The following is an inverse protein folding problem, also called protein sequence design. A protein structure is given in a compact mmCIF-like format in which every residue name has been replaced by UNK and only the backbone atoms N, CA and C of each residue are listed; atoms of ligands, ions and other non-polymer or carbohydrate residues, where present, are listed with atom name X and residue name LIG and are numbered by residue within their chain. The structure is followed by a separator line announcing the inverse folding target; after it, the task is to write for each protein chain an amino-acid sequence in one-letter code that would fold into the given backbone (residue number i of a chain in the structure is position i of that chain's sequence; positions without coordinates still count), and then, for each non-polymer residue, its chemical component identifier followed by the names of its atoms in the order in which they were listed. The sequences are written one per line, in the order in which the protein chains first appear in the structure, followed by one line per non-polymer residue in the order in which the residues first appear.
data_IF_343262513789
#
_entry.id   IF_343262513789
#
_cell.length_a   1.000
_cell.length_b   1.000
_cell.length_c   1.000
_cell.angle_alpha   90.00
_cell.angle_beta   90.00
_cell.angle_gamma   90.00
#
_symmetry.space_group_name_H-M   'P 1'
#
loop_
_entity.id
_entity.type
_entity.pdbx_description
1 polymer ?
#
# COMPACT_ATOMS: atom_id res chain seq x y z
N UNK A 1 -12.71 8.43 14.10
CA UNK A 1 -13.73 7.47 13.86
C UNK A 1 -12.36 5.67 13.45
N UNK A 2 -13.28 4.90 13.79
CA UNK A 2 -12.55 3.54 14.02
C UNK A 2 -12.40 3.46 12.31
N UNK A 3 -11.04 3.01 11.84
CA UNK A 3 -11.28 2.19 10.69
C UNK A 3 -10.92 1.03 10.38
N UNK A 4 -10.51 0.50 8.88
CA UNK A 4 -10.56 -0.75 8.42
C UNK A 4 -10.07 -1.38 9.19
N UNK A 5 -8.86 -1.26 9.76
CA UNK A 5 -8.25 -2.45 10.84
C UNK A 5 -9.23 -2.86 12.20
N UNK A 6 -10.21 -1.88 12.04
CA UNK A 6 -10.81 -2.01 13.73
C UNK A 6 -11.64 -2.73 12.98
N UNK A 7 -12.59 -2.72 11.80
CA UNK A 7 -13.43 -2.96 11.28
C UNK A 7 -12.89 -4.50 10.92
N UNK A 8 -12.35 -4.78 10.16
CA UNK A 8 -11.33 -6.11 10.11
C UNK A 8 -11.08 -6.87 11.51
N UNK A 9 -10.90 -6.22 12.50
CA UNK A 9 -10.21 -7.00 13.41
C UNK A 9 -11.85 -7.86 14.34
N UNK A 10 -13.06 -6.92 14.28
CA UNK A 10 -14.34 -7.66 14.45
C UNK A 10 -14.59 -8.50 13.51
N UNK A 11 -14.29 -8.18 12.21
CA UNK A 11 -14.67 -9.55 11.00
C UNK A 11 -14.49 -10.76 11.41
N UNK A 12 -12.33 -10.35 11.53
CA UNK A 12 -12.22 -11.99 11.70
C UNK A 12 -12.00 -12.41 13.30
N UNK A 13 -12.71 -11.47 14.31
CA UNK A 13 -12.66 -12.10 15.43
C UNK A 13 -11.26 -12.51 16.19
N UNK A 14 -10.31 -11.49 15.33
CA UNK A 14 -9.00 -11.06 16.50
C UNK A 14 -9.21 -10.66 17.64
N UNK A 15 -8.22 -11.05 18.79
CA UNK A 15 -7.56 -10.24 19.88
C UNK A 15 -8.44 -9.03 20.38
N UNK A 16 -8.77 -8.51 20.97
CA UNK A 16 -9.16 -7.52 21.22
C UNK A 16 -7.95 -6.66 21.33
N UNK A 17 -7.00 -6.81 21.93
CA UNK A 17 -5.47 -6.79 22.42
C UNK A 17 -4.35 -6.53 21.39
N UNK A 18 -4.95 -6.62 20.09
CA UNK A 18 -4.47 -6.93 18.83
C UNK A 18 -3.59 -5.76 18.54
N UNK A 19 -2.74 -5.36 18.46
CA UNK A 19 -1.42 -4.02 17.83
C UNK A 19 -2.32 -3.71 16.59
N UNK A 20 -2.57 -2.85 16.07
CA UNK A 20 -3.07 -2.45 15.37
C UNK A 20 -2.03 -1.26 14.52
N UNK A 21 -1.56 -0.97 12.96
CA UNK A 21 -1.36 0.05 12.57
C UNK A 21 -2.47 0.46 11.25
N UNK A 22 -3.01 1.52 11.07
CA UNK A 22 -3.58 1.71 9.75
C UNK A 22 -2.87 2.83 9.21
N UNK A 23 -2.66 2.47 7.75
CA UNK A 23 -2.49 3.82 6.61
C UNK A 23 -3.17 4.41 5.69
N UNK A 24 -3.47 5.21 5.56
CA UNK A 24 -4.90 5.75 5.08
C UNK A 24 -3.84 6.40 3.41
N UNK A 25 -4.38 6.25 2.41
CA UNK A 25 -3.66 7.38 1.40
C UNK A 25 -2.15 7.28 1.25
N UNK A 26 -1.62 5.90 1.31
CA UNK A 26 -0.59 6.00 0.49
C UNK A 26 -0.56 5.79 -0.57
N UNK A 27 -1.15 5.22 -1.60
CA UNK A 27 -0.93 5.11 -3.13
C UNK A 27 -0.62 4.13 -3.21
N UNK A 28 0.07 3.70 -4.80
CA UNK A 28 0.81 2.56 -5.16
C UNK A 28 1.91 2.39 -4.47
N UNK A 29 2.34 2.56 -3.57
CA UNK A 29 3.88 2.00 -3.01
C UNK A 29 3.48 1.85 -1.58
N UNK A 30 2.36 1.66 -1.19
CA UNK A 30 1.43 1.15 0.28
C UNK A 30 2.17 0.04 0.56
N UNK A 31 2.00 -1.32 -0.26
CA UNK A 31 1.97 -2.57 -0.23
C UNK A 31 4.03 -2.63 0.05
N UNK A 32 4.92 -2.07 -0.39
CA UNK A 32 6.19 -1.76 -0.12
C UNK A 32 6.10 -1.76 1.35
N UNK A 33 5.71 -0.22 1.56
CA UNK A 33 5.78 0.07 3.11
C UNK A 33 5.19 -0.77 4.55
N UNK A 34 3.87 -1.47 4.13
CA UNK A 34 3.61 -2.38 4.78
C UNK A 34 4.71 -3.54 5.20
N UNK A 35 4.90 -4.13 4.14
CA UNK A 35 5.80 -5.22 4.41
C UNK A 35 6.91 -4.97 5.07
N UNK A 36 7.76 -3.89 4.72
CA UNK A 36 8.68 -3.09 5.45
C UNK A 36 8.06 -2.96 7.08
N UNK A 37 7.40 -2.68 7.36
CA UNK A 37 6.47 -2.04 8.80
C UNK A 37 6.38 -3.58 9.35
N UNK A 38 6.11 -4.88 8.97
CA UNK A 38 5.79 -5.80 9.16
C UNK A 38 7.03 -6.68 9.46
N UNK A 39 8.15 -6.47 8.49
CA UNK A 39 9.70 -6.98 9.03
C UNK A 39 10.19 -6.54 10.35
N UNK A 40 9.96 -5.60 10.61
CA UNK A 40 10.40 -4.49 11.70
C UNK A 40 9.23 -4.96 13.21
N UNK A 41 8.43 -4.85 12.75
CA UNK A 41 6.81 -5.80 13.72
C UNK A 41 7.38 -7.20 14.23
N UNK A 42 7.25 -8.19 12.89
CA UNK A 42 7.64 -9.38 13.24
C UNK A 42 9.17 -9.81 14.29
N UNK A 43 10.35 -9.42 13.34
CA UNK A 43 12.04 -9.65 14.06
C UNK A 43 11.78 -8.72 15.55
N UNK A 44 11.31 -7.71 15.76
CA UNK A 44 11.52 -7.24 17.01
C UNK A 44 10.68 -7.51 18.18
N UNK A 45 9.75 -8.37 17.98
CA UNK A 45 8.79 -9.26 18.47
C UNK A 45 8.83 -10.62 18.79
N UNK A 46 8.79 -11.09 19.59
CA UNK A 46 9.39 -13.04 19.60
C UNK A 46 7.79 -13.23 19.60
N UNK A 47 7.64 -14.48 18.38
CA UNK A 47 6.51 -15.48 18.47
C UNK A 47 5.43 -14.26 17.88
N UNK A 48 5.79 -12.90 17.31
CA UNK A 48 4.58 -12.22 16.88
C UNK A 48 4.15 -12.37 15.37
N UNK A 49 3.04 -13.05 15.12
CA UNK A 49 2.52 -12.97 13.34
C UNK A 49 1.46 -11.35 13.06
N UNK A 50 2.35 -11.18 12.69
CA UNK A 50 1.81 -10.14 11.62
C UNK A 50 0.82 -10.19 10.11
N UNK A 51 -0.40 -9.86 10.38
CA UNK A 51 -1.24 -10.21 9.50
C UNK A 51 -1.45 -8.79 8.71
N UNK A 52 -1.22 -8.51 7.80
CA UNK A 52 -0.61 -7.92 6.39
C UNK A 52 -1.82 -7.88 5.51
N UNK A 53 -2.91 -6.85 5.65
CA UNK A 53 -3.21 -6.70 4.81
C UNK A 53 -3.73 -5.39 3.86
N UNK A 54 -3.80 -5.12 2.51
CA UNK A 54 -3.91 -4.05 1.20
C UNK A 54 -5.05 -4.76 0.89
N UNK A 55 -6.32 -3.67 0.92
CA UNK A 55 -7.67 -3.74 0.45
C UNK A 55 -7.25 -1.97 -0.67
N UNK A 56 -8.34 -2.23 -1.89
CA UNK A 56 -8.17 -0.50 -2.78
C UNK A 56 -9.60 -0.93 -3.56
N UNK A 57 -10.42 -0.06 -3.54
CA UNK A 57 -11.49 -0.07 -3.65
C UNK A 57 -11.64 1.28 -4.53
N UNK A 58 -12.11 1.19 -6.03
CA UNK A 58 -12.17 2.58 -7.12
C UNK A 58 -13.44 3.21 -6.69
N UNK A 59 -14.05 3.23 -5.61
CA UNK A 59 -15.79 3.92 -5.41
C UNK A 59 -15.19 5.31 -5.49
N UNK A 60 -14.02 5.50 -4.58
CA UNK A 60 -13.63 7.09 -4.59
C UNK A 60 -12.64 7.69 -5.53
N UNK A 61 -12.11 7.09 -6.41
CA UNK A 61 -11.73 7.38 -7.92
C UNK A 61 -12.41 7.94 -8.79
N UNK A 62 -14.12 6.84 -9.01
CA UNK A 62 -14.87 6.59 -10.26
C UNK A 62 -15.58 7.90 -10.50
N UNK A 63 -15.13 8.57 -11.87
CA UNK A 63 -16.13 9.33 -12.48
C UNK A 63 -15.87 9.35 -13.58
N UNK A 64 -17.35 10.21 -14.11
CA UNK A 64 -17.78 10.46 -15.31
C UNK A 64 -16.10 11.20 -16.31
N UNK A 65 -16.55 11.01 -17.90
CA UNK A 65 -15.31 11.35 -18.36
C UNK A 65 -15.82 12.84 -18.36
N UNK A 66 -14.71 13.90 -18.53
CA UNK A 66 -14.39 15.38 -19.04
C UNK A 66 -13.47 15.46 -20.43
N UNK A 67 -13.88 15.80 -21.18
CA UNK A 67 -12.99 15.86 -22.44
C UNK A 67 -11.69 17.07 -21.81
N UNK A 68 -11.76 17.50 -21.12
CA UNK A 68 -10.38 18.64 -20.73
C UNK A 68 -9.46 17.85 -19.41
N UNK A 69 -9.89 16.80 -18.91
CA UNK A 69 -9.10 15.61 -18.28
C UNK A 69 -8.63 14.49 -18.06
N UNK A 70 -7.47 14.23 -19.66
CA UNK A 70 -6.86 12.97 -19.82
C UNK A 70 -6.16 12.28 -19.20
N UNK A 71 -5.65 12.78 -18.06
CA UNK A 71 -5.53 12.09 -17.17
C UNK A 71 -6.45 11.53 -16.40
N UNK A 72 -7.26 11.69 -15.97
CA UNK A 72 -8.36 11.21 -15.12
C UNK A 72 -9.05 9.94 -15.99
N UNK A 73 -9.20 10.27 -17.65
CA UNK A 73 -9.53 9.05 -18.03
C UNK A 73 -7.99 7.75 -18.29
N UNK A 74 -7.04 8.11 -18.33
CA UNK A 74 -6.08 7.32 -17.60
C UNK A 74 -6.35 6.47 -16.56
N UNK A 75 -6.78 7.14 -15.68
CA UNK A 75 -6.88 6.21 -14.11
C UNK A 75 -8.25 6.02 -14.68
N UNK A 76 -9.42 6.35 -14.80
CA UNK A 76 -10.41 5.49 -15.00
C UNK A 76 -10.45 3.92 -15.88
N UNK A 77 -8.88 3.66 -16.82
CA UNK A 77 -8.62 2.60 -17.69
C UNK A 77 -7.71 1.63 -16.58
N UNK A 78 -7.05 1.64 -15.44
CA UNK A 78 -6.22 1.62 -15.10
C UNK A 78 -6.31 1.24 -14.06
N UNK A 79 -6.90 1.62 -13.43
CA UNK A 79 -7.47 1.14 -11.67
C UNK A 79 -8.66 0.21 -11.59
N UNK A 80 -8.52 -0.78 -10.59
CA UNK A 80 -9.19 -2.03 -10.48
C UNK A 80 -9.39 -2.22 -9.08
N UNK A 81 -10.84 -2.56 -8.79
CA UNK A 81 -10.81 -3.15 -7.07
C UNK A 81 -9.77 -4.59 -6.40
N UNK A 82 -9.56 -4.63 -5.35
CA UNK A 82 -8.28 -5.92 -5.06
C UNK A 82 -8.36 -5.36 -4.05
N UNK A 83 -8.12 -6.75 -2.93
CA UNK A 83 -7.47 -6.95 -1.85
C UNK A 83 -6.37 -8.20 -2.09
N UNK A 84 -5.25 -8.12 -0.81
CA UNK A 84 -4.56 -8.35 -1.02
C UNK A 84 -4.10 -9.36 0.47
N UNK A 85 -3.60 -10.15 1.21
CA UNK A 85 -3.01 -10.72 2.25
C UNK A 85 -1.68 -11.25 2.41
N UNK A 86 -1.25 -11.32 3.64
CA UNK A 86 0.23 -11.60 3.91
C UNK A 86 0.27 -12.10 5.36
N UNK A 87 0.70 -12.94 5.81
CA UNK A 87 0.86 -13.52 7.20
C UNK A 87 2.48 -13.09 7.09
N UNK A 88 3.11 -12.99 8.11
CA UNK A 88 4.76 -12.18 8.31
C UNK A 88 5.06 -12.81 9.71
N UNK A 89 5.78 -13.37 10.49
CA UNK A 89 6.59 -13.74 11.38
C UNK A 89 7.80 -13.87 11.51
N UNK A 90 8.61 -13.82 12.30
CA UNK A 90 9.65 -14.39 12.30
C UNK A 90 9.88 -15.94 13.11
N UNK A 91 11.21 -16.63 12.46
CA UNK A 91 11.28 -17.77 13.87
C UNK A 91 10.39 -18.89 13.44
N UNK A 92 10.14 -19.27 11.72
CA UNK A 92 9.20 -20.61 11.67
C UNK A 92 8.80 -21.80 13.05
N UNK A 93 8.16 -22.38 12.97
CA UNK A 93 8.13 -23.37 13.64
C UNK A 93 7.43 -24.41 12.35
N UNK A 94 8.61 -25.20 11.88
CA UNK A 94 8.27 -25.85 10.68
C UNK A 94 7.55 -27.04 10.87
N UNK A 95 6.78 -27.59 11.39
CA UNK A 95 5.76 -28.41 12.02
C UNK A 95 4.66 -27.89 11.24
N UNK A 96 3.76 -26.93 11.66
CA UNK A 96 2.88 -26.06 11.29
C UNK A 96 3.08 -24.84 10.65
N UNK A 97 4.41 -24.19 10.16
CA UNK A 97 4.46 -23.38 9.00
C UNK A 97 5.11 -23.59 8.14
N UNK A 98 5.14 -23.03 6.99
CA UNK A 98 6.05 -23.23 5.87
C UNK A 98 6.18 -21.79 5.10
N UNK A 99 7.60 -21.74 5.75
CA UNK A 99 7.89 -20.32 4.49
C UNK A 99 7.44 -20.45 3.62
N UNK A 100 7.21 -19.11 2.49
CA UNK A 100 7.47 -19.28 1.32
C UNK A 100 8.42 -18.06 0.73
N UNK A 101 8.55 -17.17 1.46
CA UNK A 101 9.69 -16.44 1.31
C UNK A 101 10.46 -15.36 2.97
N UNK A 102 11.76 -15.02 2.54
CA UNK A 102 12.50 -13.96 3.23
C UNK A 102 12.39 -12.84 3.20
N UNK A 103 12.22 -12.00 3.77
CA UNK A 103 12.38 -10.77 3.43
C UNK A 103 13.49 -9.59 3.93
N UNK A 104 14.67 -10.29 2.95
CA UNK A 104 15.68 -9.87 3.61
C UNK A 104 16.36 -8.46 3.73
N UNK A 105 15.81 -7.52 3.17
CA UNK A 105 16.32 -5.97 3.40
C UNK A 105 14.78 -5.57 3.16
N UNK A 106 14.49 -4.23 3.52
CA UNK A 106 13.89 -3.49 2.87
C UNK A 106 14.24 -2.09 2.55
N UNK A 107 13.93 -1.17 2.02
CA UNK A 107 14.30 -0.12 1.53
C UNK A 107 12.99 1.22 0.84
N UNK A 108 13.75 2.37 1.07
CA UNK A 108 12.26 3.27 0.45
C UNK A 108 13.71 4.64 0.17
N UNK A 109 13.62 5.27 -1.16
CA UNK A 109 13.94 6.76 -1.36
C UNK A 109 12.89 7.63 -1.92
N UNK A 110 13.14 8.64 -1.93
CA UNK A 110 12.82 9.69 -2.36
C UNK A 110 13.24 10.01 -4.10
N UNK A 111 12.84 10.54 -5.17
CA UNK A 111 13.40 10.67 -5.97
C UNK A 111 13.48 12.44 -6.15
N UNK A 112 14.88 12.40 -6.20
CA UNK A 112 14.95 13.82 -6.73
C UNK A 112 14.60 14.91 -7.96
N UNK A 113 14.19 15.59 -8.17
CA UNK A 113 13.14 16.65 -9.06
C UNK A 113 12.03 15.86 -9.37
N UNK A 114 11.48 15.10 -8.45
CA UNK A 114 9.93 14.42 -8.53
C UNK A 114 9.03 15.25 -7.90
N UNK A 115 8.95 16.65 -7.55
CA UNK A 115 7.82 17.10 -7.23
C UNK A 115 6.76 17.32 -7.26
N UNK A 116 5.32 16.98 -7.53
CA UNK A 116 4.41 16.96 -8.10
C UNK A 116 4.24 16.05 -9.61
N UNK A 117 4.95 15.20 -9.82
CA UNK A 117 5.12 14.15 -10.89
C UNK A 117 3.76 13.67 -10.74
N UNK A 118 3.35 12.88 -9.16
CA UNK A 118 2.08 12.50 -8.68
C UNK A 118 1.50 12.88 -7.14
N UNK A 119 0.31 13.92 -7.63
CA UNK A 119 -0.55 14.23 -6.67
C UNK A 119 -1.66 13.46 -6.40
N UNK A 120 -2.22 12.95 -5.19
CA UNK A 120 -3.36 12.56 -4.88
C UNK A 120 -4.78 13.78 -4.09
N UNK A 121 -5.14 14.28 -4.73
CA UNK A 121 -6.23 15.34 -3.49
C UNK A 121 -7.65 14.55 -3.65
N UNK A 122 -7.53 14.79 -1.90
CA UNK A 122 -9.38 14.22 -1.65
C UNK A 122 -9.87 15.63 -1.44
N UNK A 123 -11.18 15.51 -2.27
CA UNK A 123 -12.03 16.71 -2.44
C UNK A 123 -13.27 16.04 -2.21
N UNK A 124 -14.02 16.82 -1.81
CA UNK A 124 -16.09 16.28 -1.92
C UNK A 124 -16.38 15.10 -2.94
N UNK A 125 -16.12 15.81 -3.98
CA UNK A 125 -16.10 15.08 -5.48
C UNK A 125 -14.61 13.51 -5.30
N UNK A 126 -14.73 13.15 -4.27
CA UNK A 126 -13.33 12.18 -4.64
C UNK A 126 -11.98 12.57 -4.45
N UNK A 127 -11.53 11.00 -4.59
CA UNK A 127 -9.94 11.51 -4.81
C UNK A 127 -9.47 11.25 -6.46
N UNK A 128 -9.00 12.81 -6.33
CA UNK A 128 -8.34 13.50 -7.71
C UNK A 128 -7.06 12.93 -7.66
N UNK A 129 -6.09 12.57 -8.99
CA UNK A 129 -4.55 12.15 -9.56
C UNK A 129 -4.58 13.28 -10.49
N UNK A 130 -3.19 13.58 -10.19
CA UNK A 130 -3.04 14.56 -11.05
C UNK A 130 -1.29 13.94 -11.42
N UNK A 131 -1.13 14.03 -12.62
CA UNK A 131 0.08 13.03 -12.76
C UNK A 131 0.78 14.23 -14.06
N UNK A 132 2.01 14.64 -13.74
CA UNK A 132 3.02 15.48 -14.81
C UNK A 132 3.28 14.50 -15.72
N UNK A 133 3.76 14.78 -16.77
CA UNK A 133 4.20 14.11 -18.50
C UNK A 133 5.27 13.09 -17.56
N UNK A 134 6.13 13.92 -16.62
CA UNK A 134 7.70 13.44 -16.68
C UNK A 134 7.92 12.05 -15.90
N UNK A 135 6.66 11.40 -15.45
CA UNK A 135 6.89 9.91 -14.94
C UNK A 135 7.61 9.29 -15.40
N UNK A 136 7.50 8.04 -16.23
CA UNK A 136 8.12 7.78 -16.77
C UNK A 136 9.91 7.81 -16.86
N UNK A 137 10.37 9.14 -16.84
CA UNK A 137 11.46 9.56 -17.51
C UNK A 137 12.17 9.30 -15.83
N UNK A 138 11.77 9.54 -15.11
CA UNK A 138 12.28 10.04 -13.62
C UNK A 138 12.37 8.15 -13.16
N UNK A 139 11.97 7.67 -13.10
CA UNK A 139 12.14 6.46 -12.80
C UNK A 139 13.05 5.22 -13.46
N UNK A 140 13.22 5.16 -14.86
CA UNK A 140 14.28 4.66 -15.71
C UNK A 140 16.00 5.40 -15.25
N UNK A 141 15.80 6.77 -14.91
CA UNK A 141 17.22 6.91 -14.56
C UNK A 141 17.77 6.90 -13.21
N UNK A 142 16.63 6.67 -12.23
CA UNK A 142 17.70 5.80 -10.76
C UNK A 142 17.31 4.71 -10.70
N UNK A 143 17.20 3.68 -11.53
CA UNK A 143 16.89 2.12 -11.94
C UNK A 143 18.30 2.00 -12.44
N UNK A 144 19.23 3.04 -13.19
CA UNK A 144 20.62 2.65 -14.07
C UNK A 144 21.60 3.18 -12.90
N UNK A 145 21.47 3.84 -11.88
CA UNK A 145 22.28 4.08 -11.26
C UNK A 145 22.56 3.38 -9.46
N UNK A 146 21.86 2.73 -9.45
CA UNK A 146 21.47 1.40 -8.65
C UNK A 146 21.94 0.25 -8.51
#
# INVERSE_FOLDING_TARGET
MPGADYQLTKFLGLRPSVKRLMMYQQGCFASGTVLRVAKDLAENNKGAQVLVVCSEITAVTFRGSIDTHLDSLIGQALFGDGAATVMIGSDPVLETEKPLFELVSTAQTMLLDSDGAIDGHLYEVGLRFISSKMFRGLFLRTLRGA
#
